data_IF_210141866349
#
_entry.id   IF_210141866349
#
_cell.length_a   1.000
_cell.length_b   1.000
_cell.length_c   1.000
_cell.angle_alpha   90.00
_cell.angle_beta   90.00
_cell.angle_gamma   90.00
#
_symmetry.space_group_name_H-M   'P 1'
#
loop_
_entity.id
_entity.type
_entity.pdbx_description
1 polymer ?
#
# COMPACT_ATOMS: atom_id res chain seq x y z
N UNK A 1 3.17 23.05 -6.67
CA UNK A 1 3.74 23.50 -5.55
C UNK A 1 3.88 23.00 -4.76
N UNK A 2 4.58 22.22 -4.17
CA UNK A 2 4.33 21.69 -2.60
C UNK A 2 4.27 22.98 -1.63
N UNK A 3 3.35 23.24 -0.82
CA UNK A 3 3.22 24.08 -0.06
C UNK A 3 4.05 24.02 1.10
N UNK A 4 5.06 24.32 0.94
CA UNK A 4 5.85 24.66 2.33
C UNK A 4 5.07 24.93 3.80
N UNK A 5 4.59 24.04 4.80
CA UNK A 5 3.91 24.79 5.93
C UNK A 5 5.03 24.92 7.16
N UNK A 6 4.75 26.53 7.38
CA UNK A 6 6.15 27.36 8.15
C UNK A 6 6.47 26.73 9.35
N UNK A 7 5.02 25.78 9.60
CA UNK A 7 4.82 25.19 11.14
C UNK A 7 5.09 23.86 11.80
N UNK A 8 5.61 23.23 10.48
CA UNK A 8 5.91 21.71 10.41
C UNK A 8 6.29 21.20 11.92
N UNK A 9 7.48 21.63 11.91
CA UNK A 9 8.04 21.45 13.02
C UNK A 9 7.75 21.40 14.76
N UNK A 10 6.75 22.72 14.39
CA UNK A 10 6.27 22.61 15.55
C UNK A 10 5.20 22.07 16.43
N UNK A 11 4.77 21.27 15.47
CA UNK A 11 3.39 20.98 15.75
C UNK A 11 3.43 19.30 15.59
N UNK A 12 4.49 18.92 14.89
CA UNK A 12 5.06 17.34 14.99
C UNK A 12 6.30 17.25 16.02
N UNK A 13 6.97 18.27 16.49
CA UNK A 13 7.76 17.81 17.85
C UNK A 13 6.79 17.91 19.18
N UNK A 14 5.28 18.94 19.51
CA UNK A 14 4.15 19.03 20.32
C UNK A 14 3.60 17.24 20.19
N UNK A 15 3.76 16.71 19.60
CA UNK A 15 3.15 15.26 18.80
C UNK A 15 4.11 14.22 19.51
N UNK A 16 5.28 14.50 18.92
CA UNK A 16 6.77 13.75 19.46
C UNK A 16 6.61 13.21 21.09
N UNK A 17 6.77 14.62 21.59
CA UNK A 17 6.76 14.75 23.09
C UNK A 17 5.66 13.50 23.86
N UNK A 18 4.53 13.09 22.91
CA UNK A 18 4.24 11.93 23.77
C UNK A 18 4.39 10.71 23.09
N UNK A 19 5.29 10.59 23.08
CA UNK A 19 5.85 9.35 22.72
C UNK A 19 6.70 8.41 24.03
N UNK A 20 6.09 8.35 25.09
CA UNK A 20 6.12 6.75 25.89
C UNK A 20 6.23 5.38 25.25
N UNK A 21 7.07 5.39 25.08
CA UNK A 21 7.84 3.75 25.13
C UNK A 21 6.13 2.52 24.93
N UNK A 22 5.88 2.09 23.62
CA UNK A 22 5.34 1.21 24.07
C UNK A 22 5.02 0.50 25.25
N UNK A 23 4.07 1.09 25.76
CA UNK A 23 3.59 0.10 27.34
C UNK A 23 3.65 -1.20 26.92
N UNK A 24 4.02 -2.23 28.06
CA UNK A 24 4.05 -3.52 27.99
C UNK A 24 2.73 -4.04 27.89
N UNK A 25 1.85 -3.93 26.96
CA UNK A 25 0.51 -4.63 27.00
C UNK A 25 1.17 -5.96 26.07
N UNK A 26 0.54 -6.95 26.89
CA UNK A 26 0.39 -8.23 26.41
C UNK A 26 0.31 -8.74 25.44
N UNK A 27 0.84 -7.73 24.04
CA UNK A 27 0.54 -8.49 22.84
C UNK A 27 0.70 -9.63 21.81
N UNK A 28 -0.29 -9.90 22.44
CA UNK A 28 -0.68 -11.84 21.71
C UNK A 28 0.41 -12.21 20.28
N UNK A 29 1.01 -11.21 20.15
CA UNK A 29 2.24 -10.76 18.84
C UNK A 29 2.74 -9.67 18.80
N UNK A 30 3.57 -9.68 18.76
CA UNK A 30 5.11 -9.09 18.71
C UNK A 30 4.70 -7.63 17.47
N UNK A 31 3.73 -6.88 16.86
CA UNK A 31 4.08 -6.59 15.40
C UNK A 31 3.79 -5.22 15.40
N UNK A 32 3.58 -4.56 14.58
CA UNK A 32 3.13 -3.12 14.51
C UNK A 32 2.62 -3.11 13.31
N UNK A 33 1.20 -2.75 12.91
CA UNK A 33 0.41 -1.97 11.90
C UNK A 33 0.81 -0.49 11.33
N UNK A 34 0.87 -0.83 10.11
CA UNK A 34 1.77 0.60 9.57
C UNK A 34 0.80 0.68 8.23
N UNK A 35 0.17 1.85 8.03
CA UNK A 35 -0.68 2.95 7.24
C UNK A 35 -0.06 4.12 6.66
N UNK A 36 -0.88 4.34 5.89
CA UNK A 36 -0.26 5.67 4.99
C UNK A 36 -1.55 6.63 4.65
N UNK A 37 -1.47 8.14 4.89
CA UNK A 37 -2.98 8.56 4.27
C UNK A 37 -2.66 9.64 3.89
N UNK A 38 -3.63 10.34 2.77
CA UNK A 38 -3.86 11.71 2.61
C UNK A 38 -4.74 12.10 2.84
N UNK A 39 -4.78 13.46 2.79
CA UNK A 39 -6.33 14.76 3.03
C UNK A 39 -7.38 14.03 2.70
N UNK A 40 -6.98 13.32 1.14
CA UNK A 40 -8.65 12.72 0.40
C UNK A 40 -9.04 11.10 0.97
N UNK A 41 -7.84 10.49 2.04
CA UNK A 41 -8.44 9.33 2.28
C UNK A 41 -8.69 9.53 3.81
N UNK A 42 -8.83 9.84 4.21
CA UNK A 42 -9.13 9.95 6.23
C UNK A 42 -10.18 9.73 6.27
N UNK A 43 -11.41 9.97 5.97
CA UNK A 43 -12.71 9.02 5.96
C UNK A 43 -12.00 7.48 5.99
N UNK A 44 -11.29 7.12 5.27
CA UNK A 44 -11.35 5.55 5.06
C UNK A 44 -9.88 5.20 6.17
N UNK A 45 -9.22 6.32 6.03
CA UNK A 45 -7.96 5.77 7.55
C UNK A 45 -8.85 5.38 8.49
N UNK A 46 -9.64 6.33 8.91
CA UNK A 46 -10.53 6.22 10.33
C UNK A 46 -11.64 5.24 10.75
N UNK A 47 -12.39 4.88 9.21
CA UNK A 47 -12.89 3.04 9.22
C UNK A 47 -11.65 2.05 9.17
N UNK A 48 -10.70 2.23 8.67
CA UNK A 48 -9.46 1.18 9.35
C UNK A 48 -8.80 1.33 10.87
N UNK A 49 -8.66 2.62 11.29
CA UNK A 49 -8.54 2.60 12.52
C UNK A 49 -9.51 1.99 13.18
N UNK A 50 -10.49 2.23 12.87
CA UNK A 50 -12.39 1.95 14.04
C UNK A 50 -12.50 0.43 13.73
N UNK A 51 -11.83 -0.34 12.48
CA UNK A 51 -12.15 -2.08 12.52
C UNK A 51 -10.93 -2.31 13.76
N UNK A 52 -9.61 -1.88 13.23
CA UNK A 52 -8.43 -2.58 13.98
C UNK A 52 -8.52 -2.48 15.41
N UNK A 53 -9.33 -1.18 16.01
CA UNK A 53 -9.69 -1.40 17.33
C UNK A 53 -10.61 -2.00 17.90
N UNK A 54 -11.82 -2.35 17.29
CA UNK A 54 -12.66 -3.85 17.10
C UNK A 54 -11.73 -5.58 17.53
N UNK A 55 -11.05 -5.92 15.93
CA UNK A 55 -10.61 -6.97 15.50
C UNK A 55 -9.11 -6.86 16.60
N UNK A 56 -8.21 -6.19 16.97
CA UNK A 56 -6.65 -6.03 17.41
C UNK A 56 -6.59 -4.89 18.76
N UNK A 57 -7.32 -4.50 19.98
CA UNK A 57 -7.46 -3.67 20.79
C UNK A 57 -6.05 -3.28 21.34
N UNK A 58 -5.21 -3.53 20.73
CA UNK A 58 -3.55 -3.55 21.63
C UNK A 58 -2.71 -3.24 20.49
N UNK A 59 -2.99 -3.30 19.04
CA UNK A 59 -2.33 -3.34 17.99
C UNK A 59 -1.66 -1.72 18.32
N UNK A 60 -0.51 -1.23 17.83
CA UNK A 60 0.42 -0.28 17.88
C UNK A 60 0.14 0.03 16.53
N UNK A 61 -1.00 1.20 15.53
CA UNK A 61 -0.64 1.49 14.82
C UNK A 61 0.40 2.93 14.48
N UNK A 62 1.15 2.61 13.31
CA UNK A 62 1.79 3.73 12.47
C UNK A 62 0.87 4.15 11.45
N UNK A 63 1.02 5.38 11.54
CA UNK A 63 0.16 6.03 10.41
C UNK A 63 1.30 7.16 9.74
N UNK A 64 2.20 6.96 8.74
CA UNK A 64 2.56 8.12 7.56
C UNK A 64 1.47 9.04 7.25
N UNK A 65 1.39 10.11 7.34
CA UNK A 65 1.02 11.30 6.84
C UNK A 65 2.00 11.82 5.92
N UNK A 66 0.92 12.17 4.31
CA UNK A 66 0.96 12.07 3.02
C UNK A 66 0.69 13.67 3.15
N UNK A 67 0.40 14.18 3.75
CA UNK A 67 -0.30 15.83 3.02
C UNK A 67 -1.92 15.81 3.74
N UNK A 68 -1.82 15.26 4.92
CA UNK A 68 -3.66 15.46 5.99
C UNK A 68 -3.27 16.78 6.16
N UNK A 69 -4.77 17.75 6.80
CA UNK A 69 -5.04 19.01 7.40
C UNK A 69 -4.08 18.65 8.39
N UNK A 70 -4.11 19.95 9.01
CA UNK A 70 -4.28 20.16 10.66
C UNK A 70 -5.14 19.72 11.86
N UNK A 71 -6.17 20.21 11.43
CA UNK A 71 -7.78 19.39 12.01
C UNK A 71 -7.80 17.71 11.64
N UNK A 72 -7.33 17.21 10.58
CA UNK A 72 -7.21 15.58 10.12
C UNK A 72 -6.40 15.22 11.24
N UNK A 73 -5.00 15.93 11.07
CA UNK A 73 -4.20 15.44 11.76
C UNK A 73 -4.74 15.59 13.55
N UNK A 74 -5.49 16.42 14.09
CA UNK A 74 -5.36 16.43 15.29
C UNK A 74 -6.71 15.24 15.54
N UNK A 75 -7.90 15.27 14.73
CA UNK A 75 -8.78 14.29 14.82
C UNK A 75 -7.56 12.62 14.70
N UNK A 76 -6.90 12.01 13.98
CA UNK A 76 -6.33 11.05 13.94
C UNK A 76 -5.42 10.84 15.61
N UNK A 77 -4.36 12.07 15.44
CA UNK A 77 -3.82 11.98 16.91
C UNK A 77 -4.30 11.96 18.58
N UNK A 78 -5.82 11.66 17.97
CA UNK A 78 -6.36 11.81 19.46
C UNK A 78 -6.96 10.29 19.93
N UNK A 79 -6.53 9.39 18.85
CA UNK A 79 -7.42 7.64 18.75
C UNK A 79 -6.25 6.81 19.25
N UNK A 80 -6.57 6.44 20.54
CA UNK A 80 -6.21 5.28 21.02
C UNK A 80 -4.86 4.46 20.22
N UNK A 81 -3.69 4.25 20.69
CA UNK A 81 -2.47 3.34 20.12
C UNK A 81 -1.82 3.78 18.94
N UNK A 82 -2.41 5.08 18.30
CA UNK A 82 -1.78 5.78 17.26
C UNK A 82 -0.45 6.39 17.03
N UNK A 83 0.53 6.59 16.16
CA UNK A 83 1.88 7.24 16.27
C UNK A 83 1.48 7.72 14.75
N UNK A 84 1.97 8.91 14.32
CA UNK A 84 1.68 9.90 13.31
C UNK A 84 3.13 10.23 13.05
N UNK A 85 3.66 9.95 11.66
CA UNK A 85 4.69 10.06 11.25
C UNK A 85 4.32 10.89 10.31
N UNK A 86 5.15 12.25 9.81
CA UNK A 86 5.24 12.77 8.54
C UNK A 86 6.14 12.45 7.72
N UNK A 87 5.92 12.29 6.68
CA UNK A 87 7.03 11.19 5.25
C UNK A 87 7.59 12.28 4.87
N UNK A 88 8.57 11.96 4.59
CA UNK A 88 9.48 13.46 3.81
C UNK A 88 9.65 13.48 2.69
N UNK A 89 8.84 13.98 2.19
CA UNK A 89 8.78 13.80 0.55
C UNK A 89 9.70 14.50 0.20
N UNK A 90 10.58 15.72 0.49
CA UNK A 90 11.52 16.77 0.07
C UNK A 90 12.66 15.72 -0.07
N UNK A 91 13.21 14.81 0.37
CA UNK A 91 14.28 14.12 0.15
C UNK A 91 14.70 12.98 -0.98
N UNK A 92 13.39 12.89 -1.39
CA UNK A 92 13.15 11.75 -2.54
C UNK A 92 12.99 12.47 -4.17
N UNK A 93 13.31 12.01 -5.14
CA UNK A 93 12.73 12.30 -6.07
C UNK A 93 11.53 12.82 -6.79
N UNK A 94 10.86 14.03 -7.29
CA UNK A 94 9.96 14.40 -7.09
C UNK A 94 8.55 13.69 -7.87
N UNK A 95 9.21 12.54 -8.45
CA UNK A 95 7.77 11.59 -8.94
C UNK A 95 7.06 10.77 -7.15
N UNK A 96 7.92 10.80 -6.64
CA UNK A 96 7.40 10.23 -5.42
C UNK A 96 6.53 11.55 -4.62
N UNK A 97 6.39 12.40 -4.85
CA UNK A 97 5.53 13.42 -4.26
C UNK A 97 4.01 13.36 -5.20
N UNK A 98 3.87 12.06 -6.32
CA UNK A 98 2.96 12.29 -6.71
C UNK A 98 2.50 10.77 -6.44
N UNK A 99 1.18 11.00 -5.30
CA UNK A 99 0.89 9.75 -5.04
C UNK A 99 -0.39 8.93 -5.71
N UNK A 100 -0.50 9.48 -6.55
CA UNK A 100 -1.13 8.12 -8.13
C UNK A 100 -0.48 7.28 -8.40
N UNK A 101 1.24 7.74 -8.02
CA UNK A 101 2.04 6.08 -8.35
C UNK A 101 2.74 5.68 -7.90
N UNK A 102 2.01 5.84 -6.29
CA UNK A 102 2.50 4.71 -5.34
C UNK A 102 3.78 5.03 -4.74
N UNK A 103 4.85 5.61 -5.30
CA UNK A 103 6.22 5.55 -5.12
C UNK A 103 6.66 5.67 -3.64
N UNK A 104 5.91 5.86 -2.93
CA UNK A 104 6.13 6.29 -1.53
C UNK A 104 6.07 4.92 -0.24
N UNK A 105 5.52 3.81 -1.18
CA UNK A 105 5.45 2.95 -0.25
C UNK A 105 6.40 1.94 -0.14
N UNK A 106 6.92 1.56 -0.54
CA UNK A 106 8.53 1.11 -0.67
C UNK A 106 9.19 1.84 0.51
N UNK A 107 9.27 3.34 0.45
CA UNK A 107 10.18 3.87 0.80
C UNK A 107 9.65 3.88 2.49
N UNK A 108 8.60 4.09 2.54
CA UNK A 108 7.58 4.00 4.23
C UNK A 108 8.12 2.95 5.04
N UNK A 109 8.13 2.06 4.08
CA UNK A 109 8.11 0.56 4.38
C UNK A 109 9.93 0.41 4.81
N UNK A 110 10.57 0.48 4.32
CA UNK A 110 12.01 0.65 4.28
C UNK A 110 12.46 1.42 5.49
N UNK A 111 11.62 3.12 5.85
CA UNK A 111 12.13 3.23 6.72
C UNK A 111 11.54 2.84 8.17
N UNK A 112 10.12 2.33 8.47
CA UNK A 112 9.68 1.71 9.20
C UNK A 112 10.74 0.59 9.21
N UNK A 113 11.19 -0.57 8.69
CA UNK A 113 11.48 -1.40 9.07
C UNK A 113 13.29 -0.67 9.51
N UNK A 114 14.10 -0.15 9.29
CA UNK A 114 14.90 0.86 9.46
C UNK A 114 14.88 1.23 10.85
N UNK A 115 13.93 1.61 11.02
CA UNK A 115 13.64 2.45 12.58
C UNK A 115 13.09 1.06 13.55
N UNK A 116 12.07 -0.19 13.55
CA UNK A 116 11.48 -0.36 14.37
C UNK A 116 12.07 -2.44 14.12
N UNK A 117 12.98 -2.42 13.46
CA UNK A 117 13.79 -3.65 13.87
C UNK A 117 13.98 -3.79 14.50
N UNK A 118 14.27 -3.86 15.94
CA UNK A 118 14.80 -3.63 16.86
C UNK A 118 14.28 -3.69 18.04
N UNK A 119 12.57 -3.43 17.85
CA UNK A 119 11.54 -2.74 18.69
C UNK A 119 10.06 -3.97 18.47
N UNK A 120 9.72 -4.34 17.13
CA UNK A 120 8.87 -5.84 17.07
C UNK A 120 9.65 -6.58 16.08
N UNK A 121 9.02 -8.02 16.09
CA UNK A 121 9.31 -8.71 15.36
C UNK A 121 8.62 -8.55 14.37
N UNK A 122 7.47 -7.67 13.75
CA UNK A 122 6.65 -7.60 12.80
C UNK A 122 6.08 -6.26 12.07
N UNK A 123 6.24 -6.20 10.56
CA UNK A 123 5.91 -5.05 10.30
C UNK A 123 4.27 -5.62 9.68
N UNK A 124 3.24 -5.11 9.61
CA UNK A 124 2.40 -5.41 8.70
C UNK A 124 1.54 -3.93 8.20
N UNK A 125 1.46 -3.69 6.91
CA UNK A 125 1.18 -2.86 5.89
C UNK A 125 0.09 -2.94 5.38
N UNK A 126 -1.30 -1.94 5.69
CA UNK A 126 -2.69 -2.09 5.07
C UNK A 126 -2.51 -0.41 4.62
N UNK A 127 -2.59 -0.53 3.35
CA UNK A 127 -3.25 0.82 2.94
C UNK A 127 -4.40 1.04 3.31
N UNK A 128 -4.91 2.66 3.91
CA UNK A 128 -5.39 3.58 4.33
C UNK A 128 -7.56 3.06 4.31
N UNK A 129 -7.24 2.58 2.55
CA UNK A 129 -8.47 2.03 2.05
C UNK A 129 -9.44 0.95 2.59
N UNK A 130 -8.45 0.17 3.23
CA UNK A 130 -8.89 -1.19 3.50
C UNK A 130 -9.80 -1.07 4.83
N UNK A 131 -10.19 -2.28 5.46
CA UNK A 131 -11.19 -2.40 6.49
C UNK A 131 -10.61 -3.94 7.14
N UNK A 132 -10.31 -4.21 8.45
CA UNK A 132 -10.24 -5.83 9.15
C UNK A 132 -11.68 -5.89 9.29
N UNK A 133 -11.77 -7.35 9.10
CA UNK A 133 -13.10 -8.13 9.10
C UNK A 133 -13.31 -8.72 10.18
N UNK A 134 -12.00 -9.29 10.65
CA UNK A 134 -11.62 -10.54 11.71
C UNK A 134 -10.43 -10.17 12.52
N UNK A 135 -9.54 -10.94 13.18
CA UNK A 135 -8.08 -11.26 13.89
C UNK A 135 -7.43 -11.17 12.75
N UNK A 136 -6.02 -10.48 12.91
CA UNK A 136 -5.37 -11.00 11.97
C UNK A 136 -3.95 -12.15 12.66
N UNK A 137 -4.17 -12.64 13.90
CA UNK A 137 -3.95 -14.12 14.01
C UNK A 137 -3.60 -14.88 13.10
N UNK A 138 -4.56 -14.85 12.23
CA UNK A 138 -4.27 -16.54 10.97
C UNK A 138 -2.88 -15.67 10.17
N UNK A 139 -3.05 -14.28 9.88
CA UNK A 139 -1.90 -13.58 8.91
C UNK A 139 -0.72 -13.15 9.34
N UNK A 140 -0.59 -13.48 11.37
CA UNK A 140 0.57 -12.68 11.88
C UNK A 140 1.37 -14.37 12.11
N UNK A 141 0.77 -15.41 11.89
CA UNK A 141 1.25 -17.02 12.00
C UNK A 141 1.83 -17.11 10.98
N UNK A 142 1.71 -16.95 9.76
CA UNK A 142 2.24 -16.57 8.71
C UNK A 142 3.32 -15.96 8.47
N UNK A 143 3.06 -15.00 8.41
CA UNK A 143 4.43 -13.95 8.87
C UNK A 143 5.49 -14.94 9.93
N UNK A 144 5.30 -15.28 10.92
CA UNK A 144 5.74 -16.13 11.90
C UNK A 144 6.51 -17.22 11.42
N UNK A 145 6.00 -18.09 10.68
CA UNK A 145 6.32 -19.25 9.95
C UNK A 145 7.26 -18.75 8.76
N UNK A 146 6.22 -18.28 8.42
CA UNK A 146 7.60 -18.19 6.67
C UNK A 146 7.84 -16.66 6.15
N UNK A 147 8.37 -15.50 7.45
CA UNK A 147 9.30 -14.64 7.47
C UNK A 147 8.18 -13.44 6.43
N UNK A 148 7.12 -13.78 6.21
CA UNK A 148 6.54 -13.05 5.11
C UNK A 148 4.46 -13.13 5.26
N UNK A 149 4.47 -11.90 4.69
CA UNK A 149 2.83 -12.61 3.77
C UNK A 149 2.66 -11.74 2.68
N UNK A 150 1.82 -12.48 2.00
CA UNK A 150 1.99 -11.49 0.72
C UNK A 150 0.14 -12.10 0.19
N UNK A 151 -0.62 -11.33 -1.00
CA UNK A 151 -1.72 -12.01 -0.87
C UNK A 151 -2.03 -11.95 -2.78
N UNK A 152 -2.11 -12.82 -3.25
CA UNK A 152 -2.71 -12.21 -4.54
C UNK A 152 -3.95 -11.75 -5.00
N UNK A 153 -4.32 -11.08 -6.07
CA UNK A 153 -5.28 -10.35 -6.63
C UNK A 153 -5.72 -11.32 -7.70
N UNK A 154 -7.03 -10.90 -8.06
CA UNK A 154 -7.47 -11.88 -9.38
C UNK A 154 -7.00 -11.46 -11.01
N UNK A 155 -6.35 -9.98 -10.74
CA UNK A 155 -5.57 -9.75 -12.68
C UNK A 155 -4.23 -10.30 -12.75
N UNK A 156 -4.06 -10.81 -13.94
CA UNK A 156 -2.46 -11.35 -14.46
C UNK A 156 -1.88 -10.37 -13.85
N UNK A 157 -0.37 -10.44 -14.32
CA UNK A 157 0.56 -9.44 -13.92
C UNK A 157 0.81 -8.68 -15.41
N UNK A 158 0.67 -9.53 -16.36
CA UNK A 158 1.25 -9.47 -17.84
C UNK A 158 0.47 -8.47 -18.17
N UNK A 159 -1.04 -8.46 -17.54
CA UNK A 159 -2.61 -7.49 -18.93
C UNK A 159 -2.21 -5.86 -17.87
N UNK A 160 -1.72 -5.84 -16.57
CA UNK A 160 -1.57 -4.32 -16.09
C UNK A 160 -0.21 -3.91 -15.40
N UNK A 161 0.71 -4.74 -16.35
CA UNK A 161 1.93 -3.93 -15.61
C UNK A 161 2.93 -3.75 -17.37
N UNK A 162 3.44 -2.53 -17.79
CA UNK A 162 4.29 -2.52 -18.81
C UNK A 162 5.38 -2.75 -18.61
N UNK A 163 5.79 -2.84 -19.79
CA UNK A 163 7.06 -3.99 -20.73
C UNK A 163 8.51 -3.10 -20.07
N UNK A 164 8.61 -1.93 -20.37
CA UNK A 164 9.56 -0.92 -19.28
C UNK A 164 9.70 -1.73 -17.98
N UNK A 165 9.13 -2.03 -16.88
CA UNK A 165 9.12 -2.18 -15.97
C UNK A 165 9.84 -3.83 -15.51
N UNK A 166 9.25 -4.45 -16.44
CA UNK A 166 10.18 -5.79 -16.30
C UNK A 166 11.14 -5.78 -16.90
N UNK A 167 11.74 -5.18 -17.85
CA UNK A 167 12.79 -4.65 -18.30
C UNK A 167 13.59 -4.19 -17.36
N UNK A 168 13.54 -2.69 -16.96
CA UNK A 168 13.95 -2.18 -15.41
C UNK A 168 14.80 -2.97 -14.43
N UNK A 169 13.38 -4.48 -13.89
CA UNK A 169 13.49 -4.96 -13.00
C UNK A 169 14.49 -6.36 -13.81
N UNK A 170 15.47 -6.34 -14.76
CA UNK A 170 16.08 -7.21 -15.59
C UNK A 170 15.10 -8.72 -15.33
N UNK A 171 14.42 -8.62 -16.51
CA UNK A 171 13.14 -9.46 -16.46
C UNK A 171 12.65 -9.16 -17.59
N UNK A 172 11.73 -10.21 -18.25
CA UNK A 172 10.55 -10.12 -19.92
C UNK A 172 9.11 -10.41 -19.14
N UNK A 173 8.01 -9.81 -19.99
CA UNK A 173 7.33 -9.66 -19.62
C UNK A 173 6.73 -11.37 -20.07
N UNK A 174 8.03 -11.85 -21.52
CA UNK A 174 7.59 -13.30 -21.10
C UNK A 174 7.73 -14.56 -20.53
N UNK A 175 8.80 -14.16 -19.33
CA UNK A 175 9.24 -14.61 -17.95
C UNK A 175 7.85 -14.93 -17.23
N UNK A 176 6.65 -14.23 -17.35
CA UNK A 176 5.35 -14.15 -17.01
C UNK A 176 4.16 -14.35 -17.41
N UNK A 177 4.39 -14.51 -18.65
CA UNK A 177 3.06 -15.09 -19.63
C UNK A 177 2.18 -16.49 -19.02
N UNK A 178 2.15 -16.53 -18.04
CA UNK A 178 1.15 -17.53 -16.86
C UNK A 178 0.05 -17.66 -17.11
N UNK A 179 -0.96 -18.43 -16.73
CA UNK A 179 -2.05 -18.56 -16.37
C UNK A 179 -2.18 -18.33 -14.69
N UNK A 180 -0.87 -18.30 -14.02
CA UNK A 180 -0.67 -18.31 -12.60
C UNK A 180 -0.17 -17.27 -11.95
N UNK A 181 0.72 -16.45 -12.85
CA UNK A 181 1.36 -15.27 -12.49
C UNK A 181 0.06 -14.17 -12.05
N UNK A 182 0.06 -13.96 -10.99
CA UNK A 182 -1.81 -12.89 -10.63
C UNK A 182 -0.55 -11.85 -10.07
N UNK A 183 -0.83 -10.89 -10.16
CA UNK A 183 -0.91 -9.56 -9.25
C UNK A 183 -0.83 -9.82 -7.57
N UNK A 184 -0.24 -9.16 -6.84
CA UNK A 184 -0.09 -9.23 -5.55
C UNK A 184 -0.50 -7.66 -4.98
N UNK A 185 -1.67 -8.25 -4.04
CA UNK A 185 -2.06 -6.87 -3.05
C UNK A 185 -1.01 -6.03 -2.77
N UNK A 186 -0.46 -4.91 -3.34
CA UNK A 186 0.31 -3.99 -2.91
C UNK A 186 -0.22 -3.13 -1.47
N UNK A 187 -1.39 -3.43 -0.97
CA UNK A 187 -1.96 -2.80 -0.27
C UNK A 187 -1.93 -3.55 1.33
N UNK A 188 -1.72 -4.77 1.21
CA UNK A 188 -1.89 -5.83 1.91
C UNK A 188 -0.59 -6.56 2.07
N UNK A 189 0.42 -6.00 2.62
CA UNK A 189 1.61 -6.92 2.77
C UNK A 189 2.01 -6.84 4.34
N UNK A 190 3.44 -8.05 4.83
CA UNK A 190 3.75 -8.21 6.34
C UNK A 190 4.99 -9.23 5.80
N UNK A 191 6.19 -8.65 6.69
CA UNK A 191 6.94 -9.08 6.59
C UNK A 191 7.96 -8.85 8.13
N UNK A 192 8.95 -10.50 8.68
CA UNK A 192 9.11 -9.96 9.81
C UNK A 192 10.64 -9.04 9.71
N UNK A 193 10.67 -8.39 10.94
CA UNK A 193 12.56 -7.83 11.38
C UNK A 193 13.28 -8.77 11.43
N UNK A 194 13.47 -9.81 12.29
CA UNK A 194 13.60 -10.91 12.57
C UNK A 194 14.32 -11.28 11.44
N UNK A 195 14.40 -11.61 10.19
CA UNK A 195 15.15 -12.39 9.55
C UNK A 195 15.15 -11.21 7.92
N UNK A 196 16.14 -11.48 7.15
CA UNK A 196 16.56 -10.11 6.38
C UNK A 196 16.14 -10.72 4.75
N UNK A 197 15.73 -11.69 4.86
CA UNK A 197 15.08 -12.79 3.75
C UNK A 197 14.92 -11.29 2.82
N UNK A 198 12.90 -10.93 3.49
CA UNK A 198 12.29 -10.88 2.55
C UNK A 198 13.42 -8.95 2.37
N UNK A 199 13.63 -8.15 3.40
CA UNK A 199 14.23 -7.03 3.50
C UNK A 199 15.07 -6.84 2.15
N UNK A 200 16.07 -7.98 1.87
CA UNK A 200 16.77 -7.90 1.31
C UNK A 200 16.56 -8.04 -0.50
N UNK A 201 15.56 -9.04 -0.83
CA UNK A 201 14.93 -10.02 -1.84
C UNK A 201 14.09 -9.23 -2.24
N UNK A 202 13.41 -8.77 -1.92
CA UNK A 202 11.90 -8.22 -2.01
C UNK A 202 12.34 -6.15 -1.75
N UNK A 203 12.04 -6.18 -0.73
CA UNK A 203 11.78 -4.47 0.02
C UNK A 203 13.00 -3.86 -0.72
N UNK A 204 14.43 -4.02 -0.83
CA UNK A 204 15.66 -3.06 -1.69
C UNK A 204 15.46 -2.45 -2.71
N UNK A 205 15.48 -4.19 -3.71
CA UNK A 205 15.09 -3.54 -4.94
C UNK A 205 13.73 -2.99 -5.12
N UNK A 206 12.91 -3.25 -4.17
CA UNK A 206 11.65 -2.33 -4.69
C UNK A 206 11.57 -0.79 -4.23
N UNK A 207 12.76 -0.87 -3.35
CA UNK A 207 12.85 0.78 -3.10
C UNK A 207 13.79 1.10 -4.14
N UNK A 208 14.70 0.50 -4.71
CA UNK A 208 15.32 0.57 -5.69
C UNK A 208 14.46 1.34 -7.41
N UNK A 209 13.51 0.50 -7.56
CA UNK A 209 12.49 0.68 -8.49
C UNK A 209 11.69 2.03 -8.36
N UNK A 210 11.33 2.37 -6.96
CA UNK A 210 10.24 3.44 -6.72
C UNK A 210 11.23 4.36 -6.41
N UNK A 211 12.59 4.44 -6.62
CA UNK A 211 13.46 5.76 -6.52
C UNK A 211 13.47 6.24 -7.68
N UNK A 212 13.38 5.00 -9.05
CA UNK A 212 13.53 5.45 -10.47
C UNK A 212 12.02 5.44 -11.24
N UNK A 213 11.86 6.40 -11.74
CA UNK A 213 10.49 7.07 -12.18
C UNK A 213 10.17 6.00 -13.71
N UNK A 214 11.67 5.43 -14.68
CA UNK A 214 11.47 4.56 -15.44
C UNK A 214 10.71 3.34 -15.17
N UNK A 215 11.12 2.23 -13.82
CA UNK A 215 10.97 1.65 -13.26
C UNK A 215 9.63 1.21 -12.72
N UNK A 216 9.35 2.47 -11.51
CA UNK A 216 7.85 2.39 -10.80
C UNK A 216 6.61 2.60 -11.66
N UNK A 217 6.92 4.03 -12.57
CA UNK A 217 5.99 4.43 -13.73
C UNK A 217 6.54 5.13 -14.90
N UNK A 218 6.77 3.62 -15.75
CA UNK A 218 7.14 4.23 -17.24
C UNK A 218 6.48 5.27 -17.71
N UNK A 219 6.87 6.24 -18.79
CA UNK A 219 6.39 7.18 -19.40
C UNK A 219 5.46 6.84 -20.53
N UNK A 220 5.40 5.45 -20.81
CA UNK A 220 4.72 4.80 -21.87
C UNK A 220 3.26 4.13 -20.89
N UNK A 221 3.11 4.56 -19.71
CA UNK A 221 1.98 3.74 -18.77
C UNK A 221 2.36 3.75 -17.89
N UNK A 222 1.31 5.72 -17.46
CA UNK A 222 0.76 6.19 -16.37
C UNK A 222 -0.49 6.15 -15.83
N UNK A 223 -1.30 5.27 -16.40
CA UNK A 223 -2.54 4.79 -15.84
C UNK A 223 -2.55 3.59 -15.02
N UNK A 224 -4.02 3.74 -14.25
CA UNK A 224 -4.24 2.61 -13.09
C UNK A 224 -4.50 1.45 -14.21
N UNK A 225 -5.22 1.66 -15.53
CA UNK A 225 -5.31 0.99 -16.58
C UNK A 225 -4.35 0.00 -17.64
N UNK A 226 -3.37 0.23 -17.45
CA UNK A 226 -2.26 -0.32 -18.24
C UNK A 226 -1.06 -0.34 -17.09
N UNK A 227 -1.19 -0.09 -15.88
CA UNK A 227 -0.12 0.16 -15.28
C UNK A 227 -0.28 -0.22 -13.84
N UNK A 228 -0.21 -1.21 -12.94
CA UNK A 228 -0.25 -0.60 -11.58
C UNK A 228 0.84 -0.57 -10.28
N UNK A 229 2.24 0.15 -11.13
CA UNK A 229 2.86 0.87 -10.34
C UNK A 229 3.70 0.06 -9.51
N UNK A 230 3.25 0.27 -8.00
CA UNK A 230 3.44 -0.14 -6.94
C UNK A 230 3.93 -2.00 -6.78
N UNK A 231 2.41 -2.28 -7.36
CA UNK A 231 1.57 -3.83 -7.15
C UNK A 231 2.58 -4.24 -8.43
N UNK A 232 2.24 -3.81 -9.31
CA UNK A 232 3.34 -4.29 -10.82
C UNK A 232 4.41 -4.50 -10.63
N UNK A 233 5.85 -3.89 -9.72
CA UNK A 233 6.96 -3.92 -9.17
C UNK A 233 6.97 -5.31 -8.04
N UNK A 234 6.23 -5.10 -7.26
CA UNK A 234 5.91 -6.07 -6.01
C UNK A 234 5.91 -7.83 -6.50
N UNK A 235 4.89 -7.59 -7.28
CA UNK A 235 4.48 -8.64 -8.28
C UNK A 235 5.85 -9.20 -8.78
N UNK A 236 6.34 -8.45 -10.00
CA UNK A 236 7.46 -9.24 -10.43
C UNK A 236 8.48 -9.54 -9.24
N UNK A 237 9.12 -8.56 -8.42
CA UNK A 237 10.07 -8.98 -7.75
C UNK A 237 9.66 -10.52 -6.73
N UNK A 238 8.56 -10.69 -6.53
CA UNK A 238 8.46 -11.71 -5.84
C UNK A 238 8.25 -13.02 -6.12
N UNK A 239 7.25 -13.20 -7.35
CA UNK A 239 7.61 -14.17 -8.41
C UNK A 239 9.43 -14.53 -9.22
N UNK A 240 9.63 -13.45 -9.08
CA UNK A 240 10.94 -13.60 -9.66
C UNK A 240 12.20 -14.19 -9.17
N UNK A 241 11.89 -14.15 -7.30
CA UNK A 241 12.75 -14.74 -6.51
C UNK A 241 12.13 -16.38 -5.86
N UNK A 242 10.94 -16.09 -6.40
CA UNK A 242 10.13 -17.57 -6.17
C UNK A 242 9.22 -17.37 -4.72
N UNK A 243 8.99 -16.71 -4.23
CA UNK A 243 8.06 -16.34 -2.68
C UNK A 243 6.73 -16.90 -3.08
N UNK A 244 6.37 -17.44 -1.62
CA UNK A 244 5.02 -18.20 -2.39
C UNK A 244 4.15 -16.44 -2.00
N UNK A 245 2.94 -17.36 -2.55
CA UNK A 245 1.78 -16.22 -2.35
C UNK A 245 0.48 -16.99 -1.90
N UNK A 246 -0.66 -15.90 -0.42
CA UNK A 246 -1.67 -16.56 -0.07
C UNK A 246 -2.53 -16.25 -0.87
N UNK A 247 -3.57 -17.71 -1.71
CA UNK A 247 -4.42 -17.49 -2.65
C UNK A 247 -5.84 -18.16 -2.17
N UNK A 248 -5.84 -18.06 -0.50
CA UNK A 248 -6.83 -18.36 -0.32
C UNK A 248 -7.76 -17.54 0.28
N UNK A 249 -9.18 -17.73 -0.71
CA UNK A 249 -9.99 -16.77 -0.65
C UNK A 249 -9.91 -15.22 0.74
N UNK A 250 -9.93 -16.17 1.95
CA UNK A 250 -10.21 -15.56 3.32
C UNK A 250 -8.97 -14.47 3.23
N UNK A 251 -8.04 -14.33 2.33
CA UNK A 251 -6.74 -13.44 2.30
C UNK A 251 -7.05 -12.36 1.45
N UNK A 252 -8.07 -12.29 0.08
CA UNK A 252 -8.22 -11.69 -0.95
C UNK A 252 -8.49 -10.33 -0.30
N UNK A 253 -7.95 -9.33 -0.92
CA UNK A 253 -8.47 -8.10 -0.72
C UNK A 253 -9.84 -7.18 -1.43
N UNK A 254 -9.90 -8.06 -2.88
CA UNK A 254 -10.44 -7.47 -3.99
C UNK A 254 -12.30 -7.54 -3.49
N UNK A 255 -12.49 -6.34 -3.57
CA UNK A 255 -14.42 -6.32 -3.09
C UNK A 255 -15.13 -6.84 -4.20
N UNK A 256 -14.18 -7.90 -5.52
CA UNK A 256 -15.64 -8.01 -6.68
C UNK A 256 -16.13 -9.70 -6.17
N UNK A 257 -15.35 -9.55 -5.04
CA UNK A 257 -15.89 -11.69 -4.79
C UNK A 257 -16.11 -11.33 -2.99
N UNK A 258 -16.67 -10.28 -2.53
CA UNK A 258 -17.19 -10.31 -1.25
C UNK A 258 -18.64 -11.02 -0.95
N UNK A 259 -18.93 -12.36 -0.88
CA UNK A 259 -20.10 -12.54 0.05
C UNK A 259 -19.78 -13.22 0.85
N UNK A 260 -18.53 -13.55 1.14
CA UNK A 260 -17.88 -14.52 2.45
C UNK A 260 -17.91 -13.69 3.83
N UNK A 261 -18.34 -14.05 4.89
CA UNK A 261 -18.02 -13.80 5.89
C UNK A 261 -17.06 -14.10 6.48
N UNK A 262 -16.54 -14.71 5.51
CA UNK A 262 -14.51 -15.16 6.32
C UNK A 262 -13.29 -14.52 5.79
N UNK A 263 -13.63 -13.18 5.28
CA UNK A 263 -12.99 -12.35 4.74
C UNK A 263 -11.98 -11.77 5.70
N UNK A 264 -10.75 -11.68 5.70
CA UNK A 264 -10.26 -11.11 6.93
C UNK A 264 -9.95 -9.64 6.51
N UNK A 265 -9.63 -9.31 5.63
CA UNK A 265 -9.20 -7.88 5.07
C UNK A 265 -10.05 -7.36 3.96
N UNK A 266 -10.64 -6.55 3.68
CA UNK A 266 -11.61 -6.08 2.26
C UNK A 266 -10.42 -4.71 2.20
N UNK A 267 -9.96 -4.29 0.73
CA UNK A 267 -9.46 -3.09 0.19
C UNK A 267 -10.89 -2.34 -0.63
N UNK A 268 -11.00 -0.80 -0.43
CA UNK A 268 -11.44 -0.25 -0.79
C UNK A 268 -10.84 0.83 -1.29
N UNK A 269 -9.65 0.94 -1.56
CA UNK A 269 -8.49 1.77 -2.06
C UNK A 269 -8.72 1.85 -3.65
N UNK A 270 -9.10 1.15 -4.14
CA UNK A 270 -9.78 1.47 -5.64
C UNK A 270 -11.04 1.57 -5.82
N UNK A 271 -11.66 2.38 -6.70
CA UNK A 271 -12.50 2.25 -7.01
C UNK A 271 -13.03 1.04 -7.58
N UNK A 272 -14.46 0.46 -7.20
CA UNK A 272 -14.86 -0.64 -7.60
C UNK A 272 -14.77 -0.37 -9.41
N UNK A 273 -14.59 -1.04 -10.01
CA UNK A 273 -14.61 -0.86 -11.54
C UNK A 273 -16.30 -0.72 -12.00
N UNK A 274 -16.83 0.19 -11.64
CA UNK A 274 -18.13 0.64 -11.34
C UNK A 274 -18.41 1.29 -13.11
N UNK A 275 -18.55 0.52 -13.85
CA UNK A 275 -19.04 0.90 -15.01
C UNK A 275 -19.28 2.37 -15.88
N UNK A 276 -17.95 2.80 -16.29
CA UNK A 276 -17.57 3.64 -17.59
C UNK A 276 -18.82 3.09 -18.61
N UNK A 277 -20.20 3.30 -18.31
CA UNK A 277 -20.90 3.81 -18.99
C UNK A 277 -20.11 4.44 -20.29
N UNK A 278 -19.81 4.05 -21.58
CA UNK A 278 -19.83 4.97 -22.75
C UNK A 278 -20.46 5.95 -22.84
N UNK A 279 -20.25 7.41 -22.05
CA UNK A 279 -21.35 8.26 -22.51
C UNK A 279 -20.91 8.53 -23.81
N UNK A 280 -21.21 8.02 -24.94
CA UNK A 280 -21.21 8.57 -26.23
C UNK A 280 -22.44 9.27 -26.07
N UNK A 281 -21.92 10.70 -26.03
CA UNK A 281 -22.71 12.11 -26.13
C UNK A 281 -23.27 11.69 -27.68
N UNK A 282 -24.30 11.06 -27.67
CA UNK A 282 -25.12 10.92 -28.78
C UNK A 282 -25.67 12.13 -29.24
N UNK A 283 -25.01 13.43 -29.09
CA UNK A 283 -25.93 14.75 -29.59
C UNK A 283 -24.54 15.42 -30.41
N UNK A 284 -23.82 15.05 -31.01
CA UNK A 284 -22.98 15.81 -31.72
C UNK A 284 -22.96 15.65 -33.01
N UNK A 285 -23.91 15.51 -33.73
CA UNK A 285 -23.57 15.32 -35.25
C UNK A 285 -23.25 16.46 -35.72
N UNK A 286 -22.11 16.68 -36.32
CA UNK A 286 -22.00 18.02 -37.25
C UNK A 286 -22.56 17.26 -38.74
N UNK A 287 -23.54 18.54 -39.13
CA UNK A 287 -24.36 18.48 -40.73
C UNK A 287 -23.11 18.77 -41.33
N UNK A 288 -22.51 17.61 -41.71
CA UNK A 288 -22.03 17.50 -43.34
C UNK A 288 -22.94 18.17 -44.41
N UNK A 289 -22.56 19.11 -44.82
CA UNK A 289 -23.39 20.02 -46.09
C UNK A 289 -22.76 19.28 -47.30
N UNK A 290 -23.66 18.51 -48.24
CA UNK A 290 -23.47 18.16 -49.49
C UNK A 290 -22.91 19.14 -50.36
N UNK A 291 -21.82 18.97 -50.85
CA UNK A 291 -21.21 19.75 -52.27
C UNK A 291 -22.21 19.70 -53.34
N UNK A 292 -22.66 20.67 -53.96
CA UNK A 292 -23.10 20.48 -55.74
C UNK A 292 -22.01 20.55 -56.96
#
# INVERSE_FOLDING_TARGET
MPIKRPHDQYFVSKLNNRLSIFPNATNRHDFILVTASSAQFVDRLENLIGSIHFHEPHVSILVFDLGMTDSQLSRISCMVNIQIELFPFDIYPPHVTNLDLFAYKALLLKKTFEKYRFKTKTIFYLDAGTELRSSLDPIIEVIQTHGYFLTQQKTLIVNHTDEQTFTALNTTMNDFRTDSHFQIAGGILGFTTTQSGFYKDILMPFVACSLNVDCIAPITSRSLTTHRFDQSVLSILVYKVGYKVESAERFHGDFASAPELDTIVVDFSLPSIGKYTTGVDERLSPELGTPA
#
